data_IF_230552867370
#
_entry.id   IF_230552867370
#
_cell.length_a   1.000
_cell.length_b   1.000
_cell.length_c   1.000
_cell.angle_alpha   90.00
_cell.angle_beta   90.00
_cell.angle_gamma   90.00
#
_symmetry.space_group_name_H-M   'P 1'
#
loop_
_entity.id
_entity.type
_entity.pdbx_description
1 polymer ?
#
# COMPACT_ATOMS: atom_id res chain seq x y z
N UNK A 1 59.56 -2.30 31.13
CA UNK A 1 59.08 -3.08 30.27
C UNK A 1 58.20 -3.88 30.53
N UNK A 2 56.37 -3.36 29.68
CA UNK A 2 55.43 -4.10 29.43
C UNK A 2 54.57 -2.77 29.29
N UNK A 3 54.52 -2.19 28.01
CA UNK A 3 53.11 -1.16 27.12
C UNK A 3 52.46 -2.47 26.97
N UNK A 4 51.17 -2.09 27.86
CA UNK A 4 49.65 -2.38 27.64
C UNK A 4 48.90 -1.03 26.63
N UNK A 5 48.85 -2.29 25.34
CA UNK A 5 48.64 -1.72 24.08
C UNK A 5 46.50 -1.13 24.09
N UNK A 6 46.38 0.16 23.65
CA UNK A 6 44.97 0.32 24.14
C UNK A 6 44.36 0.14 23.09
N UNK A 7 43.12 -0.50 22.51
CA UNK A 7 42.36 -0.94 21.56
C UNK A 7 42.22 0.77 20.77
N UNK A 8 42.24 0.72 19.55
CA UNK A 8 41.72 1.79 18.77
C UNK A 8 40.25 2.11 18.53
N UNK A 9 39.89 3.22 18.93
CA UNK A 9 38.81 4.24 19.27
C UNK A 9 38.08 3.94 17.49
N UNK A 10 37.10 3.17 17.17
CA UNK A 10 36.24 2.80 15.68
C UNK A 10 35.54 4.56 15.84
N UNK A 11 35.87 4.86 14.98
CA UNK A 11 34.96 6.67 14.53
C UNK A 11 33.54 6.29 13.94
N UNK A 12 32.59 6.79 14.90
CA UNK A 12 31.13 6.46 14.66
C UNK A 12 31.09 7.37 13.44
N UNK A 13 30.48 6.64 11.98
CA UNK A 13 29.80 7.80 11.01
C UNK A 13 29.05 8.52 11.70
N UNK A 14 28.96 10.12 11.84
CA UNK A 14 27.50 10.53 12.00
C UNK A 14 26.27 10.10 10.73
N UNK A 15 25.45 9.56 10.83
CA UNK A 15 24.39 9.27 10.03
C UNK A 15 24.04 10.48 9.83
N UNK A 16 24.07 11.69 8.81
CA UNK A 16 23.13 12.48 8.41
C UNK A 16 21.99 12.56 7.77
N UNK A 17 20.86 12.52 9.19
CA UNK A 17 19.44 12.76 8.71
C UNK A 17 19.36 14.04 7.56
N UNK A 18 19.43 13.38 6.77
CA UNK A 18 19.29 14.78 5.22
C UNK A 18 17.69 14.36 5.41
N UNK A 19 17.16 15.37 6.03
CA UNK A 19 15.46 16.01 5.71
C UNK A 19 15.48 16.42 4.32
N UNK A 20 15.06 15.38 3.46
CA UNK A 20 14.96 16.37 1.93
C UNK A 20 13.86 17.17 1.60
N UNK A 21 14.09 18.42 1.88
CA UNK A 21 13.31 19.26 0.86
C UNK A 21 12.51 18.96 -0.05
N UNK A 22 11.45 18.99 -0.41
CA UNK A 22 11.18 18.66 -1.30
C UNK A 22 11.68 19.52 -2.39
N UNK A 23 12.62 19.27 -3.39
CA UNK A 23 12.76 19.39 -4.55
C UNK A 23 11.37 19.33 -5.81
N UNK A 24 11.10 21.03 -6.28
CA UNK A 24 9.84 20.46 -7.23
C UNK A 24 10.61 20.10 -8.38
N UNK A 25 9.70 19.06 -8.98
CA UNK A 25 9.32 17.90 -10.04
C UNK A 25 10.30 19.12 -11.36
N UNK A 26 11.16 19.11 -11.79
CA UNK A 26 11.92 19.82 -12.73
C UNK A 26 11.11 19.04 -13.76
N UNK A 27 10.51 19.96 -15.00
CA UNK A 27 9.38 19.52 -16.39
C UNK A 27 10.36 18.78 -16.95
N UNK A 28 10.45 17.79 -16.89
CA UNK A 28 10.48 16.68 -17.97
C UNK A 28 9.18 15.61 -18.11
N UNK A 29 8.25 16.67 -18.52
CA UNK A 29 7.24 14.97 -19.07
C UNK A 29 7.62 13.83 -20.15
N UNK A 30 8.30 13.24 -19.68
CA UNK A 30 8.70 11.62 -20.19
C UNK A 30 7.33 11.08 -19.14
N UNK A 31 6.86 10.33 -20.52
CA UNK A 31 5.68 9.45 -20.66
C UNK A 31 5.88 8.28 -19.14
N UNK A 32 5.57 8.48 -18.46
CA UNK A 32 5.53 7.91 -17.31
C UNK A 32 5.11 6.83 -16.96
N UNK A 33 6.22 5.79 -16.71
CA UNK A 33 6.22 4.23 -16.71
C UNK A 33 5.20 3.65 -15.93
N UNK A 34 3.53 3.92 -16.41
CA UNK A 34 2.41 3.44 -15.60
C UNK A 34 2.23 2.19 -15.24
N UNK A 35 2.94 1.21 -15.09
CA UNK A 35 2.59 -0.09 -15.07
C UNK A 35 2.92 -0.67 -13.91
N UNK A 36 2.24 -1.35 -13.50
CA UNK A 36 2.33 -1.67 -12.01
C UNK A 36 3.60 -3.12 -12.05
N UNK A 37 4.87 -2.92 -11.40
CA UNK A 37 6.07 -3.36 -11.16
C UNK A 37 5.44 -5.23 -9.93
N UNK A 38 5.59 -4.40 -9.10
CA UNK A 38 4.89 -5.49 -8.19
C UNK A 38 4.34 -4.69 -7.00
N UNK A 39 3.48 -5.58 -5.70
CA UNK A 39 2.48 -5.51 -4.76
C UNK A 39 3.43 -6.05 -3.57
N UNK A 40 3.33 -5.32 -2.73
CA UNK A 40 3.37 -6.18 -1.17
C UNK A 40 2.36 -5.44 -0.17
N UNK A 41 2.81 -6.14 0.53
CA UNK A 41 1.66 -5.79 1.52
C UNK A 41 2.25 -6.12 3.25
N UNK A 42 2.20 -5.71 4.12
CA UNK A 42 2.54 -5.64 5.61
C UNK A 42 1.61 -5.46 6.77
N UNK A 43 1.37 -5.91 7.78
CA UNK A 43 1.01 -5.87 8.95
C UNK A 43 1.76 -4.54 9.50
N UNK A 44 0.70 -3.34 10.02
CA UNK A 44 1.03 -2.39 10.55
C UNK A 44 0.19 -2.40 12.05
N UNK A 45 0.08 -1.00 12.66
CA UNK A 45 -0.89 -0.80 14.20
C UNK A 45 -1.48 0.64 13.80
N UNK A 46 -2.87 0.34 13.78
CA UNK A 46 -3.44 1.60 13.68
C UNK A 46 -4.09 2.02 14.86
N UNK A 47 -4.49 3.42 14.63
CA UNK A 47 -4.80 4.54 16.14
C UNK A 47 -4.89 4.03 17.39
N UNK A 48 -6.02 2.78 17.42
CA UNK A 48 -6.55 2.23 18.40
C UNK A 48 -5.80 0.78 18.78
N UNK A 49 -4.51 0.54 18.96
CA UNK A 49 -3.59 -0.37 18.58
C UNK A 49 -4.11 -1.65 18.21
N UNK A 50 -4.92 -1.83 17.52
CA UNK A 50 -4.78 -3.20 16.93
C UNK A 50 -4.11 -3.16 15.31
N UNK A 51 -4.12 -4.28 14.52
CA UNK A 51 -3.39 -4.66 13.35
C UNK A 51 -4.44 -3.93 12.31
N UNK A 52 -3.38 -3.83 11.21
CA UNK A 52 -4.34 -3.13 10.10
C UNK A 52 -3.64 -3.68 8.49
N UNK A 53 -4.18 -3.62 7.49
CA UNK A 53 -2.81 -4.02 6.05
C UNK A 53 -2.64 -2.33 6.11
N UNK A 54 -0.96 -2.01 5.31
CA UNK A 54 -0.52 -1.19 4.61
C UNK A 54 -0.17 -1.89 3.23
N UNK A 55 -0.22 -1.37 2.05
CA UNK A 55 -0.01 -1.95 0.67
C UNK A 55 1.20 -0.98 0.08
N UNK A 56 1.98 -1.53 -0.28
CA UNK A 56 2.76 -0.84 -1.32
C UNK A 56 2.78 -1.42 -2.77
N UNK A 57 2.59 -0.54 -4.06
CA UNK A 57 2.51 -0.82 -4.75
C UNK A 57 4.12 -0.15 -5.54
N UNK A 58 4.72 -0.70 -6.21
CA UNK A 58 6.25 0.07 -7.15
C UNK A 58 5.60 -0.37 -8.51
N UNK A 59 5.93 1.06 -9.25
CA UNK A 59 5.21 0.78 -10.67
C UNK A 59 7.37 0.53 -11.55
N UNK A 60 6.71 0.60 -12.56
CA UNK A 60 7.93 0.54 -13.66
C UNK A 60 9.06 1.33 -13.15
N UNK A 61 8.92 2.46 -13.37
CA UNK A 61 10.12 3.49 -12.80
C UNK A 61 10.24 3.05 -11.40
N UNK A 62 10.15 2.32 -10.86
CA UNK A 62 10.47 2.35 -9.08
C UNK A 62 10.10 3.14 -8.38
N UNK A 63 8.65 3.88 -8.61
CA UNK A 63 8.40 4.46 -7.71
C UNK A 63 7.33 4.17 -7.13
N UNK A 64 7.20 3.85 -5.62
CA UNK A 64 6.53 3.31 -4.30
C UNK A 64 5.52 4.49 -4.17
N UNK A 65 4.22 3.55 -4.13
CA UNK A 65 2.86 4.46 -3.53
C UNK A 65 2.70 3.84 -2.67
N UNK A 66 2.10 4.22 -1.68
CA UNK A 66 1.61 3.54 -0.60
C UNK A 66 0.50 4.13 0.19
N UNK A 67 -0.30 2.80 0.20
CA UNK A 67 -1.57 2.87 1.22
C UNK A 67 -1.96 2.42 2.91
N UNK A 68 -2.15 3.19 3.88
CA UNK A 68 -2.51 2.57 4.58
C UNK A 68 -4.11 2.16 4.94
N UNK A 69 -4.86 1.16 5.33
CA UNK A 69 -6.31 0.92 5.15
C UNK A 69 -7.16 1.11 6.71
N UNK A 70 -7.96 2.13 7.07
CA UNK A 70 -8.71 2.33 8.11
C UNK A 70 -9.46 1.32 8.41
N UNK A 71 -9.58 0.70 9.86
CA UNK A 71 -10.68 -0.19 10.12
C UNK A 71 -11.59 0.83 11.08
N UNK A 72 -12.73 0.64 11.02
CA UNK A 72 -14.19 0.94 11.08
C UNK A 72 -14.40 -0.19 12.57
N UNK A 73 -14.92 0.97 13.55
CA UNK A 73 -15.52 0.07 15.17
C UNK A 73 -16.93 -0.37 14.34
N UNK A 74 -17.62 0.22 13.73
CA UNK A 74 -19.22 -0.43 12.98
C UNK A 74 -18.62 -1.32 12.46
N UNK A 75 -19.67 -2.32 12.31
CA UNK A 75 -19.20 -3.54 11.87
C UNK A 75 -20.95 -3.77 11.47
N UNK A 76 -21.94 -3.06 10.93
CA UNK A 76 -23.02 -3.17 10.41
C UNK A 76 -23.12 -4.48 9.23
N UNK A 77 -23.83 -5.34 9.03
CA UNK A 77 -24.53 -6.44 8.39
C UNK A 77 -24.28 -6.17 6.67
N UNK A 78 -24.45 -5.28 6.59
CA UNK A 78 -24.44 -4.60 5.41
C UNK A 78 -23.31 -3.94 4.57
N UNK A 79 -22.26 -4.18 5.72
CA UNK A 79 -21.23 -3.22 5.61
C UNK A 79 -19.86 -4.25 5.10
N UNK A 80 -19.09 -3.96 3.90
CA UNK A 80 -18.03 -4.60 3.76
C UNK A 80 -16.95 -5.65 4.75
N UNK A 81 -16.77 -6.39 4.31
CA UNK A 81 -15.98 -7.25 5.34
C UNK A 81 -15.14 -7.20 5.12
N UNK A 82 -14.16 -6.45 6.37
CA UNK A 82 -12.99 -6.73 6.82
C UNK A 82 -12.44 -7.45 7.54
N UNK A 83 -10.83 -8.32 6.87
CA UNK A 83 -10.54 -9.87 6.59
C UNK A 83 -10.12 -9.36 8.05
N UNK A 84 -9.92 -10.54 9.32
CA UNK A 84 -9.58 -10.86 10.31
C UNK A 84 -9.24 -12.12 10.39
N UNK A 85 -7.62 -12.66 11.25
CA UNK A 85 -7.78 -13.94 11.58
C UNK A 85 -8.22 -14.57 12.27
N UNK A 86 -8.98 -14.35 13.51
CA UNK A 86 -9.59 -14.87 14.25
C UNK A 86 -8.82 -15.86 15.34
N UNK A 87 -7.29 -15.80 15.08
CA UNK A 87 -6.18 -16.50 15.74
C UNK A 87 -6.37 -14.95 17.32
N UNK A 88 -7.15 -15.80 18.55
CA UNK A 88 -6.91 -15.31 19.46
C UNK A 88 -5.67 -15.29 20.58
N UNK A 89 -4.62 -15.87 19.91
CA UNK A 89 -3.08 -15.53 20.16
C UNK A 89 -2.49 -14.48 19.58
N UNK A 90 -2.75 -13.82 18.40
CA UNK A 90 -2.38 -12.87 17.75
C UNK A 90 -3.22 -11.91 18.18
N UNK A 91 -2.96 -10.30 18.83
CA UNK A 91 -3.81 -9.50 18.68
C UNK A 91 -5.55 -9.55 19.15
N UNK A 92 -5.62 -10.51 20.16
CA UNK A 92 -6.81 -11.37 20.48
C UNK A 92 -8.08 -11.43 19.54
N UNK A 93 -7.41 -12.13 18.01
CA UNK A 93 -7.87 -12.96 16.56
C UNK A 93 -7.92 -11.54 15.94
N UNK A 94 -7.67 -10.43 16.06
CA UNK A 94 -7.56 -9.08 15.28
C UNK A 94 -6.33 -8.82 13.93
N UNK A 95 -5.57 -10.20 14.22
CA UNK A 95 -4.40 -10.24 12.90
C UNK A 95 -5.05 -10.13 11.70
N UNK A 96 -4.01 -9.81 10.53
CA UNK A 96 -4.73 -9.57 9.27
C UNK A 96 -3.88 -10.02 8.30
N UNK A 97 -3.06 -11.41 8.70
CA UNK A 97 -2.09 -12.07 7.99
C UNK A 97 -3.03 -13.43 6.58
N UNK A 98 -4.09 -13.20 6.93
CA UNK A 98 -5.26 -13.56 5.53
C UNK A 98 -5.47 -12.33 4.89
N UNK A 99 -5.66 -11.49 5.00
CA UNK A 99 -5.95 -10.11 3.86
C UNK A 99 -4.30 -9.97 3.25
N UNK A 100 -3.55 -10.15 4.04
CA UNK A 100 -1.96 -9.91 3.16
C UNK A 100 -1.31 -10.92 2.33
N UNK A 101 -1.32 -12.19 2.74
CA UNK A 101 -1.75 -13.51 1.55
C UNK A 101 -2.55 -13.04 0.56
N UNK A 102 -4.06 -12.84 0.91
CA UNK A 102 -4.82 -12.53 -0.32
C UNK A 102 -3.69 -11.89 -1.25
N UNK A 103 -3.35 -10.51 -0.60
CA UNK A 103 -2.75 -9.37 -1.81
C UNK A 103 -1.83 -10.11 -2.46
N UNK A 104 -0.53 -10.61 -1.35
CA UNK A 104 0.69 -11.51 -1.98
C UNK A 104 0.65 -12.30 -3.07
N UNK A 105 -0.07 -13.22 -2.75
CA UNK A 105 -0.72 -14.79 -3.55
C UNK A 105 -1.49 -14.29 -4.80
N UNK A 106 -2.53 -13.64 -4.64
CA UNK A 106 -3.73 -13.64 -5.69
C UNK A 106 -3.48 -12.43 -6.34
N UNK A 107 -4.18 -10.94 -5.36
CA UNK A 107 -4.03 -9.72 -6.04
C UNK A 107 -2.87 -9.26 -6.71
N UNK A 108 -1.55 -9.65 -6.24
CA UNK A 108 -0.14 -8.76 -6.33
C UNK A 108 0.34 -9.09 -7.83
N UNK A 109 0.19 -10.49 -7.39
CA UNK A 109 0.73 -11.22 -9.10
C UNK A 109 -0.34 -10.78 -10.26
N UNK A 110 -1.32 -10.80 -10.07
CA UNK A 110 -3.11 -10.40 -11.20
C UNK A 110 -2.60 -9.34 -11.98
N UNK A 111 -1.94 -8.23 -11.46
CA UNK A 111 -2.15 -6.82 -11.67
C UNK A 111 -0.55 -6.22 -12.20
N UNK A 112 0.77 -7.17 -11.83
CA UNK A 112 1.41 -6.73 -12.79
C UNK A 112 1.35 -6.34 -14.16
N UNK A 113 2.59 -5.48 -14.75
CA UNK A 113 2.20 -4.96 -15.93
C UNK A 113 0.88 -4.32 -16.48
N UNK A 114 -0.60 -4.21 -15.57
CA UNK A 114 -1.46 -3.46 -15.42
C UNK A 114 -0.77 -2.05 -15.50
N UNK A 115 -2.01 -1.03 -16.46
CA UNK A 115 -1.39 0.66 -16.09
C UNK A 115 -2.53 0.63 -14.93
N UNK A 116 -1.79 1.51 -14.12
CA UNK A 116 -2.33 2.44 -12.94
C UNK A 116 -3.26 3.33 -12.56
N UNK A 117 -3.52 3.67 -14.80
CA UNK A 117 -4.64 4.65 -14.68
C UNK A 117 -5.55 4.41 -15.17
N UNK A 118 -5.50 3.20 -15.19
CA UNK A 118 -6.94 2.07 -15.53
C UNK A 118 -7.77 1.49 -14.02
N UNK A 119 -8.09 2.80 -13.02
CA UNK A 119 -8.27 2.78 -12.02
C UNK A 119 -9.86 1.46 -11.71
N UNK A 120 -11.07 1.81 -12.87
CA UNK A 120 -11.91 1.07 -12.55
C UNK A 120 -11.89 -0.44 -13.58
N UNK A 121 -10.88 -0.78 -14.08
CA UNK A 121 -10.96 -1.95 -14.98
C UNK A 121 -9.98 -2.40 -13.27
N UNK A 122 -9.28 -1.97 -12.96
CA UNK A 122 -8.47 -2.41 -11.66
C UNK A 122 -9.29 -3.05 -10.54
N UNK A 123 -10.12 -2.17 -10.16
CA UNK A 123 -11.57 -2.35 -9.21
C UNK A 123 -12.47 -3.18 -9.45
N UNK A 124 -12.87 -3.17 -10.86
CA UNK A 124 -13.65 -4.19 -11.42
C UNK A 124 -12.89 -6.01 -11.40
N UNK A 125 -12.15 -6.02 -11.93
CA UNK A 125 -10.82 -7.37 -11.69
C UNK A 125 -11.41 -7.85 -10.51
N UNK A 126 -10.92 -7.02 -9.24
CA UNK A 126 -10.74 -7.07 -8.12
C UNK A 126 -11.90 -7.94 -7.15
N UNK A 127 -13.43 -7.18 -7.45
CA UNK A 127 -14.75 -7.46 -7.48
C UNK A 127 -14.98 -8.83 -8.28
N UNK A 128 -14.39 -9.36 -9.36
CA UNK A 128 -14.82 -10.81 -10.47
C UNK A 128 -14.43 -11.48 -9.71
N UNK A 129 -12.94 -10.90 -8.95
CA UNK A 129 -12.09 -12.30 -8.24
C UNK A 129 -12.90 -12.82 -6.52
N UNK A 130 -13.10 -11.81 -6.19
CA UNK A 130 -13.71 -11.69 -5.04
C UNK A 130 -14.97 -12.61 -4.75
N UNK A 131 -15.93 -12.22 -6.01
CA UNK A 131 -17.48 -12.65 -6.45
C UNK A 131 -18.27 -12.93 -5.59
N UNK A 132 -18.08 -12.08 -4.28
CA UNK A 132 -18.88 -11.88 -3.14
C UNK A 132 -19.50 -10.56 -3.02
N UNK A 133 -21.22 -10.40 -2.30
CA UNK A 133 -21.59 -9.57 -2.23
C UNK A 133 -20.81 -8.15 -1.28
N UNK A 134 -20.35 -8.60 -0.38
CA UNK A 134 -19.60 -7.91 0.73
C UNK A 134 -18.46 -8.00 1.10
N UNK A 135 -17.52 -8.48 -0.37
CA UNK A 135 -16.07 -8.58 -0.34
C UNK A 135 -15.27 -9.46 0.39
N UNK A 136 -16.17 -11.06 1.44
CA UNK A 136 -15.66 -11.66 2.12
C UNK A 136 -14.64 -12.51 1.57
N UNK A 137 -14.24 -13.12 0.63
CA UNK A 137 -12.75 -13.76 -0.19
C UNK A 137 -11.81 -13.56 -0.06
N UNK A 138 -11.85 -11.94 -0.20
CA UNK A 138 -10.90 -12.10 -0.74
C UNK A 138 -10.32 -10.46 0.91
N UNK A 139 -10.96 -10.01 1.10
CA UNK A 139 -11.40 -9.38 2.57
C UNK A 139 -11.93 -7.43 1.92
N UNK A 140 -12.36 -6.80 2.36
CA UNK A 140 -12.52 -5.34 1.87
C UNK A 140 -11.03 -4.78 1.93
N UNK A 141 -10.63 -4.74 3.34
CA UNK A 141 -9.32 -4.24 3.39
C UNK A 141 -8.18 -4.54 2.43
N UNK A 142 -8.05 -5.64 1.90
CA UNK A 142 -6.96 -5.65 1.12
C UNK A 142 -7.41 -5.53 -0.14
N UNK A 143 -8.65 -5.62 -0.90
CA UNK A 143 -9.50 -4.58 -2.20
C UNK A 143 -8.95 -3.27 -2.00
N UNK A 144 -9.44 -2.72 -0.81
CA UNK A 144 -9.46 -1.12 -0.76
C UNK A 144 -7.87 -1.00 -0.57
N UNK A 145 -6.96 -1.62 0.01
CA UNK A 145 -5.59 -1.54 -0.05
C UNK A 145 -5.10 -1.53 -1.51
N UNK A 146 -5.47 -2.00 -2.12
CA UNK A 146 -5.10 -2.38 -3.50
C UNK A 146 -5.38 -1.07 -4.76
N UNK A 147 -6.50 -1.14 -4.23
CA UNK A 147 -7.53 0.55 -4.91
C UNK A 147 -7.06 1.55 -4.88
N UNK A 148 -6.85 1.57 -3.38
CA UNK A 148 -5.79 3.31 -3.16
C UNK A 148 -4.66 3.42 -3.81
N UNK A 149 -3.89 2.22 -3.52
CA UNK A 149 -2.34 2.61 -3.87
C UNK A 149 -2.44 2.28 -5.76
N UNK A 150 -3.20 1.73 -6.65
CA UNK A 150 -3.05 2.16 -7.64
C UNK A 150 -3.54 3.59 -8.70
N UNK A 151 -4.58 3.85 -7.26
CA UNK A 151 -5.05 5.73 -7.28
C UNK A 151 -4.25 6.69 -7.49
N UNK A 152 -3.35 6.10 -6.13
CA UNK A 152 -2.16 6.90 -6.00
C UNK A 152 -0.99 7.45 -6.81
N UNK A 153 -0.59 5.66 -7.29
CA UNK A 153 0.27 5.65 -8.44
C UNK A 153 -0.73 5.77 -9.62
N UNK A 154 -1.68 6.44 -10.19
CA UNK A 154 -2.48 6.79 -11.08
C UNK A 154 -2.10 8.66 -11.45
N UNK A 155 -2.61 9.11 -10.13
CA UNK A 155 -2.20 10.12 -9.69
C UNK A 155 -0.67 10.53 -10.12
N UNK A 156 0.15 9.85 -9.73
CA UNK A 156 1.74 10.25 -9.79
C UNK A 156 2.10 10.16 -11.24
N UNK A 157 1.57 8.98 -12.40
CA UNK A 157 1.53 8.81 -13.66
C UNK A 157 1.06 10.12 -14.19
N UNK A 158 0.21 10.68 -13.91
CA UNK A 158 -0.70 11.49 -14.54
C UNK A 158 0.22 13.02 -14.15
N UNK A 159 1.40 13.45 -12.77
CA UNK A 159 1.26 14.34 -12.23
C UNK A 159 0.84 15.33 -11.44
N UNK A 160 -0.13 14.90 -11.03
CA UNK A 160 -1.48 15.47 -10.36
C UNK A 160 -1.61 14.76 -9.30
N UNK A 161 -2.07 16.21 -8.14
CA UNK A 161 -2.20 15.78 -7.07
C UNK A 161 -3.36 14.81 -6.69
N UNK A 162 -3.68 14.09 -6.01
CA UNK A 162 -4.50 12.89 -5.95
C UNK A 162 -5.99 13.48 -6.00
N UNK A 163 -6.45 14.21 -5.09
CA UNK A 163 -7.70 15.23 -5.22
C UNK A 163 -8.16 15.32 -6.64
N UNK A 164 -7.17 16.05 -7.28
CA UNK A 164 -7.50 16.40 -8.77
C UNK A 164 -7.79 15.11 -9.64
N UNK A 165 -6.99 13.94 -9.45
CA UNK A 165 -7.08 12.29 -10.08
C UNK A 165 -8.59 11.82 -9.41
N UNK A 166 -8.69 12.22 -8.15
CA UNK A 166 -9.92 11.01 -8.00
C UNK A 166 -11.14 12.41 -9.11
N UNK A 167 -11.23 13.52 -8.76
CA UNK A 167 -12.40 14.10 -9.20
C UNK A 167 -12.32 13.91 -10.44
N UNK A 168 -11.33 13.29 -11.78
CA UNK A 168 -11.19 12.96 -13.01
C UNK A 168 -12.03 11.95 -12.86
N UNK A 169 -11.61 10.43 -12.18
CA UNK A 169 -12.12 9.11 -11.80
C UNK A 169 -13.37 9.07 -11.90
N UNK A 170 -13.91 10.54 -10.67
CA UNK A 170 -15.70 10.35 -10.19
C UNK A 170 -16.40 11.11 -11.53
N UNK A 171 -15.67 11.60 -13.14
CA UNK A 171 -16.20 12.27 -13.75
C UNK A 171 -17.47 13.49 -13.29
N UNK A 172 -17.29 14.20 -12.03
CA UNK A 172 -17.76 15.43 -11.18
C UNK A 172 -16.83 16.70 -12.37
N UNK A 173 -17.78 17.44 -12.37
CA UNK A 173 -17.35 18.96 -13.26
C UNK A 173 -17.12 19.78 -12.33
#
# INVERSE_FOLDING_TARGET
MLFFSLPTTQKIQSLSIRCSIAVAPSETASKAASKVKYVKARQIIYSRGNPTVEVDLVTSDDLLYRSVIPSGASTGIYEALELRDGDKSIYGGKGVFNAIKNIKVFLGPKFVGVDVRKQTDVDAVMLDIDETPNKSKLGANAILGVSLSVCRAGAGAKVAPLYKHIQELSGTK
#
